data_IF_287092374512
#
_entry.id   IF_287092374512
#
_cell.length_a   1.000
_cell.length_b   1.000
_cell.length_c   1.000
_cell.angle_alpha   90.00
_cell.angle_beta   90.00
_cell.angle_gamma   90.00
#
_symmetry.space_group_name_H-M   'P 1'
#
loop_
_entity.id
_entity.type
_entity.pdbx_description
1 polymer ?
#
# COMPACT_ATOMS: atom_id res chain seq x y z
N UNK A 1 19.86 -13.51 74.74
CA UNK A 1 20.46 -13.96 73.38
C UNK A 1 19.44 -14.96 73.29
N UNK A 2 18.85 -15.25 72.11
CA UNK A 2 18.24 -16.04 71.66
C UNK A 2 17.68 -15.62 70.38
N UNK A 3 18.21 -15.96 68.85
CA UNK A 3 17.40 -15.30 67.69
C UNK A 3 16.52 -15.64 67.08
N UNK A 4 15.27 -15.00 66.86
CA UNK A 4 14.11 -15.52 66.32
C UNK A 4 14.74 -15.61 64.58
N UNK A 5 14.68 -16.93 63.93
CA UNK A 5 15.22 -17.37 62.38
C UNK A 5 14.39 -16.86 61.82
N UNK A 6 14.19 -15.92 61.01
CA UNK A 6 13.33 -15.30 59.62
C UNK A 6 13.06 -16.14 58.83
N UNK A 7 12.59 -17.51 58.58
CA UNK A 7 12.51 -17.93 57.38
C UNK A 7 12.04 -17.62 56.16
N UNK A 8 13.36 -16.95 55.59
CA UNK A 8 13.30 -16.45 54.00
C UNK A 8 12.18 -17.37 53.58
N UNK A 9 11.14 -17.78 53.04
CA UNK A 9 10.31 -17.91 51.71
C UNK A 9 11.22 -17.51 50.46
N UNK A 10 12.22 -18.67 49.89
CA UNK A 10 12.63 -18.37 48.85
C UNK A 10 11.79 -18.25 47.61
N UNK A 11 11.23 -17.33 47.13
CA UNK A 11 10.28 -17.63 45.79
C UNK A 11 11.20 -18.27 45.03
N UNK A 12 11.51 -19.32 44.79
CA UNK A 12 12.57 -19.65 44.07
C UNK A 12 11.97 -19.74 42.19
N UNK A 13 12.22 -18.46 41.68
CA UNK A 13 11.64 -18.13 40.61
C UNK A 13 12.16 -19.24 39.68
N UNK A 14 10.94 -20.00 39.54
CA UNK A 14 11.56 -21.30 38.12
C UNK A 14 11.89 -20.02 36.75
N UNK A 15 12.58 -19.79 36.45
CA UNK A 15 12.77 -19.29 35.43
C UNK A 15 13.24 -20.71 34.42
N UNK A 16 11.96 -21.32 34.40
CA UNK A 16 11.91 -22.22 33.37
C UNK A 16 12.31 -22.09 32.10
N UNK A 17 12.91 -21.95 31.04
CA UNK A 17 12.54 -21.13 29.91
C UNK A 17 11.34 -22.10 29.37
N UNK A 18 10.63 -21.79 29.27
CA UNK A 18 8.93 -21.35 28.68
C UNK A 18 9.35 -21.99 27.15
N UNK A 19 8.95 -23.43 27.29
CA UNK A 19 9.37 -23.79 25.86
C UNK A 19 8.28 -22.74 25.33
N UNK A 20 8.34 -22.71 23.68
CA UNK A 20 7.60 -22.17 22.62
C UNK A 20 7.50 -23.11 21.59
N UNK A 21 6.27 -23.19 21.43
CA UNK A 21 5.41 -24.22 20.59
C UNK A 21 5.14 -23.67 19.64
N UNK A 22 4.43 -22.07 18.92
CA UNK A 22 4.06 -21.57 18.07
C UNK A 22 4.71 -19.96 18.00
N UNK A 23 4.95 -19.28 16.85
CA UNK A 23 4.34 -17.87 17.05
C UNK A 23 3.12 -17.62 16.76
N UNK A 24 2.62 -16.55 16.83
CA UNK A 24 1.61 -15.64 16.76
C UNK A 24 2.19 -14.63 15.66
N UNK A 25 1.77 -14.28 14.01
CA UNK A 25 1.92 -13.22 13.74
C UNK A 25 0.93 -12.36 13.67
N UNK A 26 1.36 -11.01 13.42
CA UNK A 26 0.01 -9.86 13.16
C UNK A 26 1.17 -8.76 12.17
N UNK A 27 0.35 -8.10 11.31
CA UNK A 27 -0.96 -8.56 10.87
C UNK A 27 -0.51 -10.22 9.92
N UNK A 28 -1.36 -10.77 9.75
CA UNK A 28 -1.76 -11.77 8.88
C UNK A 28 -1.55 -11.96 7.52
N UNK A 29 -1.60 -10.70 6.74
CA UNK A 29 -1.22 -10.00 5.74
C UNK A 29 -0.73 -9.20 5.25
N UNK A 30 0.19 -9.12 4.77
CA UNK A 30 1.01 -7.61 4.04
C UNK A 30 0.47 -7.28 2.93
N UNK A 31 0.25 -6.45 2.57
CA UNK A 31 -0.23 -5.83 1.33
C UNK A 31 0.11 -4.24 0.90
N UNK A 32 1.59 -4.11 0.31
CA UNK A 32 2.28 -2.91 0.14
C UNK A 32 2.14 -2.61 -1.61
N UNK A 33 1.08 -0.97 -1.51
CA UNK A 33 0.87 -0.51 -2.48
C UNK A 33 1.70 0.41 -3.48
N UNK A 34 2.49 1.16 -2.70
CA UNK A 34 2.95 2.11 -2.96
C UNK A 34 4.76 1.89 -2.43
N UNK A 35 5.66 2.60 -2.92
CA UNK A 35 7.40 2.33 -2.69
C UNK A 35 7.48 2.47 -0.76
N UNK A 36 6.79 3.47 -0.52
CA UNK A 36 6.96 4.47 0.66
C UNK A 36 5.81 3.28 1.53
N UNK A 37 5.10 2.56 1.19
CA UNK A 37 4.63 1.72 2.23
C UNK A 37 5.65 1.04 2.89
N UNK A 38 4.90 1.13 4.28
CA UNK A 38 5.93 -0.06 5.39
C UNK A 38 4.79 -0.49 6.58
N UNK A 39 5.35 -1.50 6.49
CA UNK A 39 4.27 -2.42 7.67
C UNK A 39 5.19 -3.12 8.98
N UNK A 40 4.75 -2.73 9.66
CA UNK A 40 5.96 -4.05 11.39
C UNK A 40 5.04 -4.58 11.30
N UNK A 41 5.38 -5.89 11.20
CA UNK A 41 5.57 -7.24 11.76
C UNK A 41 5.43 -7.55 13.47
N UNK A 42 4.70 -7.95 14.21
CA UNK A 42 4.62 -8.12 15.37
C UNK A 42 4.73 -10.08 15.13
N UNK A 43 5.91 -10.58 16.12
CA UNK A 43 5.74 -11.99 16.71
C UNK A 43 5.55 -11.74 18.23
N UNK A 44 4.37 -12.87 18.48
CA UNK A 44 4.53 -12.85 19.84
C UNK A 44 4.70 -14.57 19.87
N UNK A 45 5.67 -15.02 21.05
CA UNK A 45 5.80 -16.30 20.89
C UNK A 45 4.84 -17.28 22.10
N UNK A 46 4.55 -17.93 21.72
CA UNK A 46 3.10 -18.73 22.55
C UNK A 46 3.61 -20.34 22.99
N UNK A 47 3.38 -20.50 24.29
CA UNK A 47 3.18 -21.95 24.71
C UNK A 47 2.32 -22.53 24.35
N UNK A 48 2.23 -23.86 24.28
CA UNK A 48 1.16 -25.12 24.00
C UNK A 48 -0.21 -24.53 24.58
N UNK A 49 -0.06 -23.75 25.83
CA UNK A 49 -1.30 -23.53 27.01
C UNK A 49 -1.49 -21.87 26.76
N UNK A 50 -1.09 -21.66 25.15
CA UNK A 50 -1.33 -20.13 24.50
C UNK A 50 -0.69 -18.71 25.43
N UNK A 51 -0.44 -19.08 26.31
CA UNK A 51 0.29 -17.91 27.47
C UNK A 51 1.76 -17.41 26.27
N UNK A 52 1.88 -16.30 26.22
CA UNK A 52 3.20 -15.77 25.91
C UNK A 52 4.10 -15.56 26.85
N UNK A 53 5.18 -16.47 26.05
CA UNK A 53 6.70 -16.22 26.31
C UNK A 53 7.31 -14.79 26.47
N UNK A 54 7.50 -14.39 27.51
CA UNK A 54 8.10 -13.08 27.76
C UNK A 54 9.31 -12.36 27.17
N UNK A 55 10.35 -13.02 26.57
CA UNK A 55 11.62 -12.95 26.65
C UNK A 55 12.37 -13.88 25.49
N UNK A 56 11.40 -14.37 24.74
CA UNK A 56 11.24 -14.86 23.57
C UNK A 56 11.30 -14.15 21.73
N UNK A 57 12.46 -13.86 21.54
CA UNK A 57 12.34 -12.82 20.49
C UNK A 57 12.84 -13.82 19.19
N UNK A 58 11.78 -13.29 17.96
CA UNK A 58 11.86 -14.03 16.52
C UNK A 58 13.05 -12.91 16.20
N UNK A 59 13.59 -13.45 15.26
CA UNK A 59 14.54 -13.08 14.20
C UNK A 59 13.56 -13.16 12.78
N UNK A 60 13.94 -11.95 12.08
CA UNK A 60 12.98 -11.93 11.00
C UNK A 60 13.98 -11.85 9.54
N UNK A 61 13.03 -12.74 8.74
CA UNK A 61 13.54 -13.10 7.12
C UNK A 61 12.52 -12.97 6.01
N UNK A 62 12.81 -12.95 5.01
CA UNK A 62 12.18 -12.89 3.45
C UNK A 62 12.18 -13.49 2.81
N UNK A 63 11.37 -14.51 1.87
CA UNK A 63 12.00 -15.60 0.98
C UNK A 63 12.60 -15.09 -0.52
N UNK A 64 12.04 -13.87 -0.91
CA UNK A 64 12.37 -12.89 -1.89
C UNK A 64 12.85 -12.20 -1.47
N UNK A 65 14.03 -11.41 -1.30
CA UNK A 65 14.42 -10.28 -1.45
C UNK A 65 14.07 -9.17 -2.35
N UNK A 66 13.74 -9.87 -3.47
CA UNK A 66 13.52 -8.91 -4.83
C UNK A 66 12.71 -8.18 -4.88
N UNK A 67 11.19 -8.98 -4.31
CA UNK A 67 9.64 -8.45 -4.18
C UNK A 67 9.80 -7.18 -3.16
N UNK A 68 10.56 -7.70 -1.68
CA UNK A 68 10.21 -7.12 -0.56
C UNK A 68 11.33 -7.30 0.65
N UNK A 69 11.81 -6.34 1.55
CA UNK A 69 12.34 -6.74 2.65
C UNK A 69 12.08 -6.43 3.85
N UNK A 70 12.47 -6.83 4.82
CA UNK A 70 12.69 -7.30 6.29
C UNK A 70 13.68 -6.46 7.23
N UNK A 71 13.68 -5.81 8.03
CA UNK A 71 14.58 -5.43 8.69
C UNK A 71 14.67 -6.28 10.02
N UNK A 72 15.28 -5.97 11.30
CA UNK A 72 15.44 -7.09 12.49
C UNK A 72 14.36 -6.46 13.44
N UNK A 73 13.76 -5.42 12.84
CA UNK A 73 12.51 -4.85 13.92
C UNK A 73 11.28 -5.36 13.26
N UNK A 74 11.41 -6.35 12.35
CA UNK A 74 10.15 -6.76 11.89
C UNK A 74 9.29 -5.94 10.99
N UNK A 75 10.29 -4.39 10.22
CA UNK A 75 9.65 -3.71 9.57
C UNK A 75 9.88 -4.47 7.98
N UNK A 76 8.79 -4.34 7.17
CA UNK A 76 8.55 -5.18 6.03
C UNK A 76 8.53 -3.58 5.32
N UNK A 77 8.99 -3.69 3.71
CA UNK A 77 9.38 -2.59 2.70
C UNK A 77 8.96 -3.34 1.59
N UNK A 78 8.40 -3.11 0.50
CA UNK A 78 8.23 -3.61 -0.82
C UNK A 78 9.94 -3.01 -1.68
N UNK A 79 10.13 -3.80 -2.62
CA UNK A 79 10.99 -3.41 -3.64
C UNK A 79 10.55 -3.74 -5.01
N UNK A 80 9.71 -4.85 -5.62
CA UNK A 80 9.04 -5.07 -6.58
C UNK A 80 7.91 -5.44 -6.32
N UNK A 81 6.80 -5.25 -7.46
CA UNK A 81 5.78 -6.08 -7.59
C UNK A 81 5.68 -7.47 -7.70
N UNK A 82 5.17 -8.40 -6.61
CA UNK A 82 5.07 -9.73 -6.81
C UNK A 82 4.39 -10.44 -5.18
N UNK A 83 4.38 -11.55 -5.33
CA UNK A 83 4.61 -12.11 -4.02
C UNK A 83 5.54 -13.22 -3.19
N UNK A 84 5.61 -12.61 -1.68
CA UNK A 84 6.99 -13.55 -1.22
C UNK A 84 6.39 -13.88 0.26
N UNK A 85 7.49 -14.26 1.09
CA UNK A 85 6.29 -14.66 2.61
C UNK A 85 7.57 -13.69 3.37
N UNK A 86 7.27 -13.11 4.60
CA UNK A 86 7.66 -12.56 5.51
C UNK A 86 7.83 -13.90 6.87
N UNK A 87 8.90 -14.17 7.28
CA UNK A 87 9.61 -15.54 8.01
C UNK A 87 9.68 -14.78 9.40
N UNK A 88 9.00 -15.26 10.53
CA UNK A 88 9.90 -15.01 11.90
C UNK A 88 10.27 -16.77 12.36
N UNK A 89 11.11 -16.56 12.83
CA UNK A 89 11.97 -17.49 13.36
C UNK A 89 12.66 -17.74 15.05
N UNK A 90 12.05 -18.59 15.79
CA UNK A 90 12.63 -18.49 17.18
C UNK A 90 13.00 -19.96 17.25
N UNK A 91 13.95 -20.16 17.45
CA UNK A 91 14.89 -21.49 17.46
C UNK A 91 14.45 -22.58 16.25
N UNK A 92 13.57 -23.76 16.70
CA UNK A 92 13.07 -24.32 15.94
C UNK A 92 11.93 -24.04 14.99
N UNK A 93 11.29 -22.79 16.05
CA UNK A 93 9.79 -22.71 15.75
C UNK A 93 9.75 -21.93 14.60
N UNK A 94 9.08 -21.86 13.53
CA UNK A 94 8.63 -20.94 12.26
C UNK A 94 7.27 -20.62 12.50
N UNK A 95 7.10 -19.20 11.74
CA UNK A 95 5.48 -18.78 11.37
C UNK A 95 5.92 -18.23 10.20
N UNK A 96 5.17 -18.12 8.71
CA UNK A 96 5.20 -17.39 8.06
C UNK A 96 3.90 -16.30 7.94
N UNK A 97 4.38 -15.23 6.74
CA UNK A 97 3.01 -14.28 6.40
C UNK A 97 3.31 -14.42 5.15
N UNK A 98 2.09 -14.08 4.15
CA UNK A 98 2.37 -13.55 3.04
C UNK A 98 1.95 -11.75 2.86
N UNK A 99 3.45 -12.05 1.84
CA UNK A 99 3.70 -10.12 1.15
C UNK A 99 3.41 -10.36 0.29
N UNK A 100 2.28 -9.41 -0.42
CA UNK A 100 1.77 -8.97 -1.95
C UNK A 100 2.32 -7.50 -2.14
N UNK A 101 3.10 -7.24 -3.26
CA UNK A 101 3.33 -6.00 -3.13
C UNK A 101 2.57 -5.53 -4.89
N UNK A 102 2.17 -4.53 -5.05
CA UNK A 102 1.31 -4.14 -5.80
C UNK A 102 0.92 -2.81 -6.47
N UNK A 103 1.89 -2.53 -7.20
CA UNK A 103 2.15 -0.91 -7.70
C UNK A 103 1.63 -1.34 -8.70
N UNK A 104 0.69 0.27 -9.18
CA UNK A 104 0.45 0.82 -10.43
C UNK A 104 1.82 0.31 -11.65
N UNK A 105 1.33 -0.44 -13.29
CA UNK A 105 2.13 -0.33 -13.96
C UNK A 105 1.84 0.45 -15.16
N UNK A 106 0.72 0.83 -15.16
CA UNK A 106 0.22 1.05 -16.31
C UNK A 106 -1.68 1.89 -16.32
N UNK A 107 -1.13 3.33 -16.47
CA UNK A 107 -2.71 4.04 -16.81
C UNK A 107 -3.57 4.52 -17.68
N UNK A 108 -4.44 4.01 -18.20
CA UNK A 108 -5.34 4.46 -19.37
C UNK A 108 -6.20 4.86 -18.97
N UNK A 109 -6.69 5.65 -20.15
CA UNK A 109 -7.68 6.98 -19.58
C UNK A 109 -8.60 7.16 -21.54
N UNK A 110 -9.43 7.08 -20.92
CA UNK A 110 -10.58 6.99 -22.31
C UNK A 110 -11.31 8.83 -21.75
N UNK A 111 -11.27 9.18 -22.93
CA UNK A 111 -10.96 9.55 -24.50
C UNK A 111 -9.39 9.35 -24.22
N UNK A 112 -8.85 9.05 -25.18
CA UNK A 112 -7.06 9.46 -25.49
C UNK A 112 -6.80 10.67 -26.14
N UNK A 113 -7.87 11.73 -26.41
CA UNK A 113 -7.92 13.16 -26.81
C UNK A 113 -9.11 13.30 -25.93
N UNK A 114 -9.25 14.99 -26.03
CA UNK A 114 -10.50 15.32 -25.90
C UNK A 114 -10.43 16.85 -26.82
N UNK A 115 -11.67 16.61 -27.44
CA UNK A 115 -12.44 17.98 -28.27
C UNK A 115 -13.61 18.59 -27.34
N UNK A 116 -13.50 19.95 -26.91
CA UNK A 116 -14.40 20.52 -25.87
C UNK A 116 -14.87 21.84 -26.49
N UNK A 117 -16.13 22.03 -26.21
CA UNK A 117 -16.33 23.80 -26.14
C UNK A 117 -16.37 24.24 -25.58
N UNK A 118 -15.86 25.61 -25.73
CA UNK A 118 -16.23 26.57 -24.42
C UNK A 118 -17.70 26.51 -24.00
N UNK A 119 -17.52 26.35 -22.94
CA UNK A 119 -18.83 26.52 -21.77
C UNK A 119 -19.88 25.59 -22.13
N UNK A 120 -19.02 24.63 -22.75
CA UNK A 120 -20.02 23.50 -23.07
C UNK A 120 -20.01 22.48 -21.93
N UNK A 121 -21.21 21.26 -22.48
CA UNK A 121 -21.32 20.18 -21.47
C UNK A 121 -19.42 19.25 -20.74
N UNK A 122 -19.39 18.56 -19.65
CA UNK A 122 -18.77 17.91 -19.49
C UNK A 122 -17.98 16.76 -20.97
N UNK A 123 -16.86 16.48 -20.71
CA UNK A 123 -16.83 15.17 -21.46
C UNK A 123 -16.51 13.68 -20.05
N UNK A 124 -16.96 12.86 -19.65
CA UNK A 124 -16.24 11.96 -18.90
C UNK A 124 -14.76 11.37 -19.13
N UNK A 125 -13.96 11.26 -18.25
CA UNK A 125 -13.13 10.17 -18.39
C UNK A 125 -13.01 9.03 -17.57
N UNK A 126 -12.79 7.95 -18.43
CA UNK A 126 -12.63 6.87 -17.66
C UNK A 126 -10.80 6.40 -18.05
N UNK A 127 -11.00 5.85 -16.41
CA UNK A 127 -9.31 5.87 -16.08
C UNK A 127 -9.56 3.63 -15.64
N UNK A 128 -8.45 3.58 -16.43
CA UNK A 128 -8.19 1.79 -16.23
C UNK A 128 -6.83 1.95 -15.78
N UNK A 129 -6.95 1.36 -14.48
CA UNK A 129 -5.62 0.92 -13.90
C UNK A 129 -5.37 -0.65 -14.13
N UNK A 130 -3.94 -0.77 -14.60
CA UNK A 130 -3.48 -1.70 -14.48
C UNK A 130 -1.95 -1.89 -13.63
N UNK A 131 -2.23 -3.22 -12.94
CA UNK A 131 -0.67 -3.44 -12.01
C UNK A 131 -0.51 -5.06 -12.74
N UNK A 132 0.35 -5.35 -11.42
CA UNK A 132 1.49 -6.65 -12.23
C UNK A 132 0.21 -7.47 -13.06
N UNK A 133 0.86 -8.45 -13.79
CA UNK A 133 0.51 -9.17 -14.98
C UNK A 133 -0.96 -8.59 -15.32
N UNK A 134 -1.25 -7.27 -15.56
CA UNK A 134 -2.33 -6.58 -16.48
C UNK A 134 -3.79 -6.69 -15.64
N UNK A 135 -3.40 -7.13 -14.21
CA UNK A 135 -4.59 -6.89 -13.02
C UNK A 135 -5.20 -6.01 -12.96
N UNK A 136 -5.98 -5.27 -13.33
CA UNK A 136 -7.42 -4.59 -13.17
C UNK A 136 -7.59 -4.03 -11.73
N UNK A 137 -6.68 -2.95 -11.32
CA UNK A 137 -6.51 -2.40 -9.51
C UNK A 137 -7.80 -1.03 -9.57
N UNK A 138 -8.94 -1.62 -8.85
CA UNK A 138 -10.01 -1.05 -8.58
C UNK A 138 -10.25 0.02 -7.28
N UNK A 139 -9.42 0.09 -6.70
CA UNK A 139 -8.84 0.56 -5.56
C UNK A 139 -8.12 1.82 -5.33
N UNK A 140 -7.71 2.09 -6.56
CA UNK A 140 -6.54 3.14 -6.66
C UNK A 140 -7.72 4.47 -7.35
N UNK A 141 -7.21 5.85 -6.75
CA UNK A 141 -7.68 7.25 -7.29
C UNK A 141 -6.82 7.59 -7.98
N UNK A 142 -7.58 8.50 -8.91
CA UNK A 142 -6.68 9.30 -10.14
C UNK A 142 -6.70 10.40 -9.83
N UNK A 143 -5.61 11.36 -9.69
CA UNK A 143 -5.42 12.54 -9.78
C UNK A 143 -5.35 12.97 -11.31
N UNK A 144 -6.22 14.51 -11.17
CA UNK A 144 -6.72 15.34 -12.63
C UNK A 144 -5.72 16.40 -12.16
N UNK A 145 -5.20 16.82 -13.61
CA UNK A 145 -4.18 18.47 -13.80
C UNK A 145 -4.33 18.55 -15.15
N UNK A 146 -4.78 19.91 -15.49
CA UNK A 146 -4.55 20.42 -16.67
C UNK A 146 -3.68 21.00 -16.53
N UNK A 147 -2.28 21.34 -17.36
CA UNK A 147 -1.02 22.28 -18.11
C UNK A 147 -1.62 23.83 -17.50
N UNK A 148 -2.63 24.16 -18.45
CA UNK A 148 -2.92 25.07 -18.53
C UNK A 148 -4.38 24.87 -17.70
N UNK A 149 -4.96 25.38 -16.52
CA UNK A 149 -5.96 25.26 -16.13
C UNK A 149 -6.97 26.32 -16.42
N UNK A 150 -6.82 27.19 -17.20
CA UNK A 150 -7.22 28.50 -17.86
C UNK A 150 -8.27 28.12 -19.29
N UNK A 151 -7.60 26.64 -19.71
CA UNK A 151 -8.04 26.12 -21.23
C UNK A 151 -8.78 24.94 -20.52
N UNK A 152 -9.00 23.88 -19.90
CA UNK A 152 -9.46 23.11 -19.23
C UNK A 152 -9.76 23.33 -17.48
N UNK A 153 -10.46 23.25 -17.14
CA UNK A 153 -11.49 22.70 -15.70
C UNK A 153 -11.41 21.15 -15.70
N UNK A 154 -11.11 20.76 -14.36
CA UNK A 154 -11.37 18.83 -14.23
C UNK A 154 -12.10 18.98 -12.70
N UNK A 155 -13.27 18.14 -13.33
CA UNK A 155 -14.40 17.28 -12.27
C UNK A 155 -13.79 15.98 -11.54
N UNK A 156 -14.28 15.39 -10.84
CA UNK A 156 -14.06 14.23 -11.06
C UNK A 156 -14.85 12.97 -11.85
N UNK A 157 -13.65 12.69 -12.17
CA UNK A 157 -13.73 11.95 -13.64
C UNK A 157 -14.03 12.64 -14.98
N UNK A 158 -14.16 14.03 -15.00
CA UNK A 158 -14.85 14.83 -15.85
C UNK A 158 -14.12 15.92 -16.21
N UNK A 159 -13.74 16.46 -17.86
CA UNK A 159 -13.14 17.65 -18.44
C UNK A 159 -14.33 18.65 -19.00
N UNK A 160 -13.91 19.88 -18.69
CA UNK A 160 -15.15 21.16 -19.19
C UNK A 160 -13.82 21.86 -19.91
N UNK A 161 -14.30 22.57 -20.90
CA UNK A 161 -13.98 23.60 -21.81
C UNK A 161 -14.07 25.25 -20.98
N UNK A 162 -12.79 25.90 -20.93
CA UNK A 162 -13.45 27.08 -20.35
C UNK A 162 -12.84 28.28 -21.18
N UNK A 163 -11.92 27.82 -21.75
CA UNK A 163 -11.34 29.04 -23.01
C UNK A 163 -10.57 28.60 -24.03
N UNK A 164 -11.17 29.06 -25.46
CA UNK A 164 -10.81 29.08 -26.86
C UNK A 164 -9.07 28.28 -26.74
N UNK A 165 -8.61 27.24 -27.08
CA UNK A 165 -7.10 26.69 -27.18
C UNK A 165 -7.07 25.29 -26.84
N UNK A 166 -5.64 25.25 -26.59
CA UNK A 166 -4.87 23.62 -26.44
C UNK A 166 -4.33 23.45 -25.15
N UNK A 167 -4.46 22.81 -24.48
CA UNK A 167 -3.81 22.19 -23.32
C UNK A 167 -2.91 20.32 -23.31
N UNK A 168 -2.62 20.47 -22.57
CA UNK A 168 -2.59 18.56 -22.07
C UNK A 168 -3.16 18.68 -20.50
N UNK A 169 -4.25 17.36 -20.46
CA UNK A 169 -4.86 16.99 -19.03
C UNK A 169 -3.80 15.71 -19.15
N UNK A 170 -3.18 15.83 -17.82
CA UNK A 170 -2.51 14.92 -17.07
C UNK A 170 -3.50 13.89 -15.92
N UNK A 171 -2.72 12.70 -16.08
CA UNK A 171 -3.64 11.60 -15.44
C UNK A 171 -2.51 11.43 -14.69
N UNK A 172 -2.62 11.15 -13.12
CA UNK A 172 -1.42 10.64 -12.11
C UNK A 172 -2.35 9.50 -11.31
N UNK A 173 -2.04 8.22 -10.80
CA UNK A 173 -2.31 7.42 -10.26
C UNK A 173 -0.90 6.63 -9.67
N UNK A 174 -0.53 6.65 -8.36
CA UNK A 174 0.19 6.12 -7.60
C UNK A 174 1.76 6.69 -8.22
N UNK A 175 1.74 7.20 -9.22
CA UNK A 175 3.15 7.97 -9.47
C UNK A 175 2.91 7.69 -11.60
N UNK A 176 2.42 7.15 -11.74
CA UNK A 176 2.28 6.82 -12.97
C UNK A 176 1.59 7.57 -13.74
N UNK A 177 2.21 8.37 -14.38
CA UNK A 177 1.28 9.83 -15.41
C UNK A 177 0.64 8.55 -16.71
N UNK A 178 -0.33 9.81 -16.87
CA UNK A 178 -1.08 9.39 -19.06
C UNK A 178 -1.68 10.62 -19.16
N UNK A 179 -1.15 11.57 -20.31
CA UNK A 179 -1.52 12.27 -20.90
C UNK A 179 -2.54 12.78 -21.88
N UNK A 180 -3.10 13.29 -22.16
CA UNK A 180 -4.24 13.59 -22.88
C UNK A 180 -3.85 15.01 -23.47
N UNK A 181 -4.15 15.28 -25.13
CA UNK A 181 -4.55 16.01 -25.34
C UNK A 181 -5.30 16.92 -25.24
N UNK A 182 -5.83 18.08 -25.21
CA UNK A 182 -7.28 19.17 -25.02
C UNK A 182 -7.43 19.63 -26.46
N UNK A 183 -7.76 19.93 -26.55
CA UNK A 183 -8.48 21.37 -27.31
C UNK A 183 -10.13 21.70 -27.46
N UNK A 184 -10.03 23.27 -26.80
CA UNK A 184 -11.17 23.59 -26.93
C UNK A 184 -11.63 24.80 -27.71
N UNK A 185 -12.67 24.01 -28.36
CA UNK A 185 -13.40 25.34 -29.51
C UNK A 185 -14.34 25.83 -29.15
N UNK A 186 -14.29 26.95 -29.96
CA UNK A 186 -15.36 28.12 -29.47
C UNK A 186 -16.99 27.58 -29.76
N UNK A 187 -17.76 28.21 -28.62
CA UNK A 187 -19.27 27.79 -29.07
C UNK A 187 -19.99 28.01 -30.57
N UNK A 188 -20.89 27.38 -30.50
CA UNK A 188 -21.12 27.69 -32.10
C UNK A 188 -22.22 28.72 -32.12
N UNK A 189 -21.69 29.75 -33.21
CA UNK A 189 -22.57 31.12 -32.97
C UNK A 189 -24.12 30.58 -33.42
N UNK A 190 -25.02 30.55 -32.67
CA UNK A 190 -26.44 30.42 -32.71
C UNK A 190 -27.33 29.83 -31.79
N UNK A 191 -26.80 28.70 -30.81
CA UNK A 191 -27.39 28.54 -29.80
C UNK A 191 -27.45 29.09 -28.24
N UNK A 192 -28.42 30.47 -28.76
CA UNK A 192 -29.10 31.13 -28.03
C UNK A 192 -29.88 30.46 -27.13
N UNK A 193 -29.84 29.82 -26.38
CA UNK A 193 -31.49 29.63 -25.28
C UNK A 193 -31.80 31.15 -25.34
#
# INVERSE_FOLDING_TARGET
>A
MRPLAIVGLAALCLLGCERVDYLQLTPDTVVLRQPNNEVWMQAKAMTHTGRQAAHARAAWSIKDPAIATVDESGKVRPVKSGKTEVIATYKEVTASVPVEVIYVEKVEVTPTSLELVEGGDATELKVKVLGPEGRVLTDRSPYYRAVDPKVVSLGKNAAYGLTVGSTTVEVQVDGVKASIPAVVKPEPKGAKK
#
